data_IF_813873445091
#
_entry.id   IF_813873445091
#
_cell.length_a   1.000
_cell.length_b   1.000
_cell.length_c   1.000
_cell.angle_alpha   90.00
_cell.angle_beta   90.00
_cell.angle_gamma   90.00
#
_symmetry.space_group_name_H-M   'P 1'
#
loop_
_entity.id
_entity.type
_entity.pdbx_description
1 polymer ?
#
# COMPACT_ATOMS: atom_id res chain seq x y z
N UNK A 1 18.69 8.41 3.40
CA UNK A 1 19.05 7.66 4.21
C UNK A 1 19.27 6.46 3.68
N UNK A 2 18.80 5.01 3.89
CA UNK A 2 19.07 3.47 3.56
C UNK A 2 19.76 3.70 1.85
N UNK A 3 19.18 4.82 0.89
CA UNK A 3 20.18 4.33 -0.35
C UNK A 3 21.70 4.90 -0.09
N UNK A 4 21.62 5.59 0.39
CA UNK A 4 23.32 6.45 0.14
C UNK A 4 24.22 5.87 1.59
N UNK A 5 23.93 5.66 2.44
CA UNK A 5 24.10 4.88 4.09
C UNK A 5 24.63 3.32 3.63
N UNK A 6 23.77 2.73 2.83
CA UNK A 6 23.87 1.06 2.74
C UNK A 6 25.39 1.00 2.32
N UNK A 7 26.35 2.02 1.00
CA UNK A 7 27.23 1.81 0.60
C UNK A 7 26.67 1.03 -1.02
N UNK A 8 25.10 0.58 -1.21
CA UNK A 8 24.73 -0.61 -1.73
C UNK A 8 24.43 0.06 -3.42
N UNK A 9 24.78 1.86 -3.56
CA UNK A 9 24.11 2.20 -4.57
C UNK A 9 24.05 1.43 -5.78
N UNK A 10 25.36 1.35 -6.35
CA UNK A 10 26.02 0.35 -7.77
C UNK A 10 24.70 -0.96 -7.89
N UNK A 11 24.86 -1.71 -6.56
CA UNK A 11 24.49 -2.89 -6.59
C UNK A 11 22.92 -2.52 -6.71
N UNK A 12 22.02 -1.78 -6.08
CA UNK A 12 20.77 -0.89 -6.37
C UNK A 12 20.11 -0.56 -6.91
N UNK A 13 21.14 -0.14 -8.27
CA UNK A 13 20.64 0.65 -9.65
C UNK A 13 20.57 -0.51 -10.61
N UNK A 14 22.21 -1.62 -10.43
CA UNK A 14 21.82 -2.60 -11.39
C UNK A 14 20.79 -3.57 -11.24
N UNK A 15 20.98 -3.77 -10.04
CA UNK A 15 19.64 -4.58 -9.41
C UNK A 15 18.05 -4.02 -9.93
N UNK A 16 17.73 -2.83 -9.88
CA UNK A 16 16.50 -2.45 -10.42
C UNK A 16 16.18 -2.16 -11.75
N UNK A 17 17.34 -2.43 -12.51
CA UNK A 17 17.29 -2.57 -14.00
C UNK A 17 16.81 -3.30 -14.32
N UNK A 18 17.57 -4.48 -13.51
CA UNK A 18 17.30 -6.36 -13.65
C UNK A 18 15.90 -6.02 -13.75
N UNK A 19 15.20 -5.90 -12.46
CA UNK A 19 14.04 -6.13 -11.71
C UNK A 19 13.17 -5.48 -13.09
N UNK A 20 13.54 -4.25 -13.30
CA UNK A 20 12.59 -4.08 -14.28
C UNK A 20 12.15 -4.63 -15.32
N UNK A 21 13.63 -5.21 -16.13
CA UNK A 21 13.42 -6.41 -17.37
C UNK A 21 13.06 -7.61 -17.15
N UNK A 22 13.03 -8.17 -16.02
CA UNK A 22 12.48 -9.23 -15.53
C UNK A 22 10.70 -8.69 -15.32
N UNK A 23 10.44 -7.90 -15.00
CA UNK A 23 8.95 -7.46 -15.15
C UNK A 23 8.66 -7.34 -15.98
N UNK A 24 9.12 -6.40 -17.35
CA UNK A 24 8.47 -6.28 -18.49
C UNK A 24 8.37 -7.68 -19.44
N UNK A 25 9.64 -8.95 -19.02
CA UNK A 25 9.85 -10.19 -19.88
C UNK A 25 8.76 -11.03 -19.53
N UNK A 26 7.98 -11.10 -18.20
CA UNK A 26 7.38 -12.01 -17.11
C UNK A 26 5.79 -11.40 -17.14
N UNK A 27 5.46 -10.33 -17.62
CA UNK A 27 4.23 -9.67 -17.02
C UNK A 27 3.15 -10.01 -17.59
N UNK A 28 3.43 -11.01 -18.71
CA UNK A 28 2.15 -11.47 -19.39
C UNK A 28 1.47 -12.79 -18.50
N UNK A 29 2.54 -13.45 -18.59
CA UNK A 29 2.98 -15.04 -17.98
C UNK A 29 2.20 -14.79 -16.36
N UNK A 30 2.61 -13.61 -15.20
CA UNK A 30 2.42 -13.50 -14.44
C UNK A 30 0.83 -13.18 -14.12
N UNK A 31 0.22 -12.24 -15.21
CA UNK A 31 -1.07 -11.73 -15.45
C UNK A 31 -1.96 -12.82 -15.13
N UNK A 32 -1.75 -13.85 -16.26
CA UNK A 32 -2.29 -15.19 -16.60
C UNK A 32 -1.96 -16.07 -16.00
N UNK A 33 -1.47 -16.30 -14.79
CA UNK A 33 -1.08 -17.24 -13.57
C UNK A 33 -2.77 -17.60 -12.81
N UNK A 34 -2.96 -18.86 -12.72
CA UNK A 34 -4.32 -18.91 -12.04
C UNK A 34 -4.03 -19.69 -11.18
N UNK A 35 -3.11 -21.00 -11.27
CA UNK A 35 -2.90 -22.78 -10.94
C UNK A 35 -1.85 -22.43 -9.56
N UNK A 36 -1.15 -21.32 -9.51
CA UNK A 36 -0.16 -21.68 -8.60
C UNK A 36 -1.19 -21.19 -6.82
N UNK A 37 -1.51 -22.56 -6.02
CA UNK A 37 -2.60 -21.99 -5.46
C UNK A 37 -1.74 -21.51 -4.10
N UNK A 38 -0.70 -21.41 -3.87
CA UNK A 38 0.46 -21.26 -2.58
C UNK A 38 1.16 -19.61 -2.94
N UNK A 39 1.94 -19.18 -3.86
CA UNK A 39 1.89 -17.82 -3.97
C UNK A 39 1.39 -16.80 -4.98
N UNK A 40 0.19 -17.50 -5.43
CA UNK A 40 -1.05 -16.46 -6.66
C UNK A 40 -2.11 -16.39 -5.53
N UNK A 41 -2.49 -16.97 -4.32
CA UNK A 41 -3.67 -17.08 -3.58
C UNK A 41 -2.81 -16.11 -2.46
N UNK A 42 -1.79 -16.13 -1.92
CA UNK A 42 -1.28 -15.33 -0.88
C UNK A 42 -0.99 -14.40 -0.92
N UNK A 43 -0.01 -14.03 -2.47
CA UNK A 43 -0.10 -12.40 -2.69
C UNK A 43 -0.74 -12.13 -3.75
N UNK A 44 -0.53 -12.80 -4.69
CA UNK A 44 -1.30 -11.86 -6.01
C UNK A 44 -2.86 -11.70 -5.62
N UNK A 45 -3.76 -12.67 -5.34
CA UNK A 45 -5.02 -12.33 -5.10
C UNK A 45 -5.29 -11.73 -3.55
N UNK A 46 -4.40 -11.26 -2.96
CA UNK A 46 -4.67 -10.50 -1.64
C UNK A 46 -4.16 -9.24 -1.84
N UNK A 47 -3.34 -8.95 -2.86
CA UNK A 47 -3.24 -7.76 -3.34
C UNK A 47 -4.09 -6.88 -4.46
N UNK A 48 -4.47 -7.71 -5.01
CA UNK A 48 -5.73 -7.59 -6.06
C UNK A 48 -6.70 -6.95 -5.17
N UNK A 49 -7.07 -7.99 -4.10
CA UNK A 49 -8.27 -7.83 -2.67
C UNK A 49 -8.36 -6.50 -1.90
N UNK A 50 -6.98 -6.47 -1.82
CA UNK A 50 -6.37 -4.94 -0.69
C UNK A 50 -6.89 -3.78 -1.72
N UNK A 51 -6.11 -3.60 -3.33
CA UNK A 51 -6.59 -2.48 -3.59
C UNK A 51 -8.02 -2.56 -4.33
N UNK A 52 -8.68 -3.42 -4.61
CA UNK A 52 -10.16 -3.01 -4.85
C UNK A 52 -11.13 -2.40 -3.66
N UNK A 53 -10.34 -2.92 -2.15
CA UNK A 53 -11.36 -2.11 -0.94
C UNK A 53 -10.77 -0.68 -0.96
N UNK A 54 -9.24 -0.59 -1.65
CA UNK A 54 -8.96 0.93 -1.52
C UNK A 54 -9.51 2.23 -2.43
N UNK A 55 -10.38 1.09 -3.42
CA UNK A 55 -10.33 2.13 -4.76
C UNK A 55 -12.33 2.20 -4.65
N UNK A 56 -12.52 1.97 -3.21
CA UNK A 56 -13.73 3.36 -2.93
C UNK A 56 -13.04 4.58 -2.16
N UNK A 57 -12.39 4.89 -1.53
CA UNK A 57 -11.93 6.04 -0.79
C UNK A 57 -10.44 6.82 -1.90
N UNK A 58 -10.29 5.82 -2.47
CA UNK A 58 -9.06 6.71 -3.37
C UNK A 58 -9.21 7.71 -4.13
N UNK A 59 -10.61 7.48 -5.30
CA UNK A 59 -11.17 8.48 -6.31
C UNK A 59 -11.62 9.69 -5.41
N UNK A 60 -12.30 9.39 -4.16
CA UNK A 60 -12.48 10.80 -4.12
C UNK A 60 -11.10 11.70 -3.49
N UNK A 61 -10.36 11.09 -3.26
CA UNK A 61 -9.24 11.96 -2.72
C UNK A 61 -8.24 12.12 -4.03
N UNK A 62 -8.49 11.93 -5.11
CA UNK A 62 -7.98 11.85 -6.66
C UNK A 62 -8.42 12.94 -7.35
N UNK A 63 -10.16 12.98 -6.99
CA UNK A 63 -10.80 13.82 -7.53
C UNK A 63 -11.13 15.11 -6.87
N UNK A 64 -10.83 15.71 -5.61
CA UNK A 64 -10.95 16.33 -4.71
C UNK A 64 -9.68 17.27 -5.40
N UNK A 65 -8.74 16.70 -5.85
CA UNK A 65 -7.03 17.53 -5.63
C UNK A 65 -6.84 17.55 -7.10
N UNK A 66 -8.04 17.13 -8.15
CA UNK A 66 -7.82 17.19 -9.73
C UNK A 66 -8.74 18.44 -10.12
N UNK A 67 -9.39 19.11 -9.38
CA UNK A 67 -10.28 19.37 -9.67
C UNK A 67 -9.29 21.20 -11.01
N UNK A 68 -10.25 21.23 -12.33
CA UNK A 68 -9.41 22.35 -13.63
C UNK A 68 -8.23 21.19 -14.14
N UNK A 69 -8.50 20.16 -14.15
CA UNK A 69 -7.14 18.94 -14.97
C UNK A 69 -8.29 18.40 -15.90
N UNK A 70 -7.65 18.04 -17.26
CA UNK A 70 -8.33 17.60 -17.94
C UNK A 70 -8.32 15.46 -17.65
N UNK A 71 -8.96 15.21 -18.09
CA UNK A 71 -8.95 13.36 -17.79
C UNK A 71 -7.78 12.62 -18.10
N UNK A 72 -7.30 13.30 -19.45
CA UNK A 72 -5.64 13.02 -19.83
C UNK A 72 -5.19 13.06 -18.72
N UNK A 73 -4.75 14.07 -18.73
CA UNK A 73 -3.65 14.70 -17.77
C UNK A 73 -3.96 13.64 -16.24
N UNK A 74 -5.08 13.65 -15.97
CA UNK A 74 -5.28 13.04 -14.78
C UNK A 74 -5.23 11.36 -14.35
N UNK A 75 -4.98 11.02 -15.62
CA UNK A 75 -4.89 9.64 -15.89
C UNK A 75 -3.46 8.88 -15.84
N UNK A 76 -2.78 10.20 -16.95
CA UNK A 76 -1.38 9.75 -17.19
C UNK A 76 -0.44 9.94 -15.87
N UNK A 77 -0.97 11.51 -15.42
CA UNK A 77 -0.06 11.91 -14.26
C UNK A 77 -0.27 10.87 -13.22
N UNK A 78 -1.29 10.32 -12.92
CA UNK A 78 -1.90 9.53 -11.33
C UNK A 78 -1.14 8.43 -11.62
N UNK A 79 -1.05 7.27 -12.79
CA UNK A 79 -0.67 6.85 -13.25
C UNK A 79 1.79 6.62 -12.70
N UNK A 80 1.86 7.34 -13.46
CA UNK A 80 2.84 7.79 -13.40
C UNK A 80 3.70 8.18 -12.29
N UNK A 81 3.52 9.04 -11.19
CA UNK A 81 3.82 9.02 -10.35
C UNK A 81 3.26 8.23 -9.10
N UNK A 82 2.28 7.38 -9.06
CA UNK A 82 1.96 6.02 -8.40
C UNK A 82 2.34 5.50 -8.63
N UNK A 83 3.27 5.10 -9.85
CA UNK A 83 3.99 3.73 -10.15
C UNK A 83 5.47 4.13 -10.08
N UNK A 84 6.01 5.36 -9.86
CA UNK A 84 7.29 5.91 -9.69
C UNK A 84 7.71 5.82 -8.21
N UNK A 85 6.42 6.41 -7.77
CA UNK A 85 6.66 6.28 -5.88
C UNK A 85 6.77 4.59 -5.13
N UNK A 86 6.03 3.87 -6.28
CA UNK A 86 6.17 2.23 -5.79
C UNK A 86 7.41 2.06 -6.12
N UNK A 87 7.61 1.94 -7.56
CA UNK A 87 8.72 1.67 -8.07
C UNK A 87 10.18 1.95 -7.43
N UNK A 88 10.35 3.76 -7.02
CA UNK A 88 11.67 3.94 -6.15
C UNK A 88 11.29 3.24 -4.55
N UNK A 89 10.91 3.05 -4.15
CA UNK A 89 10.23 2.26 -2.84
C UNK A 89 10.89 0.69 -2.45
N UNK A 90 10.17 0.09 -3.74
CA UNK A 90 10.85 -1.50 -4.23
C UNK A 90 12.20 -1.11 -4.10
N UNK A 91 12.51 -0.36 -5.30
CA UNK A 91 13.96 -0.20 -5.57
C UNK A 91 15.23 -0.35 -4.54
N UNK A 92 14.89 0.78 -3.80
CA UNK A 92 15.57 1.14 -2.40
C UNK A 92 15.57 -0.17 -1.49
N UNK A 93 14.66 -0.24 -0.66
CA UNK A 93 14.07 -0.94 0.59
C UNK A 93 14.36 -2.64 0.14
N UNK A 94 13.61 -3.27 -1.02
CA UNK A 94 13.76 -4.61 -1.16
C UNK A 94 15.43 -4.49 -1.78
N UNK A 95 15.82 -3.64 -2.53
CA UNK A 95 17.05 -4.06 -2.81
C UNK A 95 18.45 -4.14 -1.49
N UNK A 96 17.80 -2.99 -0.82
CA UNK A 96 18.90 -2.95 0.35
C UNK A 96 18.78 -4.22 1.66
N UNK A 97 17.54 -5.08 1.45
CA UNK A 97 17.13 -6.68 2.40
C UNK A 97 18.10 -7.09 1.72
N UNK A 98 17.55 -7.68 0.40
CA UNK A 98 18.45 -8.41 -0.67
C UNK A 98 20.18 -8.11 -0.83
N UNK A 99 20.83 -7.12 -0.62
CA UNK A 99 21.86 -7.20 -0.87
C UNK A 99 22.31 -7.63 0.48
N UNK A 100 21.93 -6.95 2.06
CA UNK A 100 22.31 -7.58 3.27
C UNK A 100 22.25 -9.44 3.72
N UNK A 101 21.33 -9.76 2.93
CA UNK A 101 20.87 -11.37 2.74
C UNK A 101 22.25 -11.94 1.74
N UNK A 102 22.77 -10.96 0.34
CA UNK A 102 23.71 -11.84 -0.17
C UNK A 102 24.76 -11.74 0.15
N UNK A 103 25.15 -10.51 1.03
CA UNK A 103 26.36 -10.38 1.60
C UNK A 103 26.44 -10.85 3.01
N UNK A 104 25.59 -11.80 3.79
CA UNK A 104 25.79 -12.60 4.39
C UNK A 104 26.21 -11.59 5.84
N UNK A 105 25.43 -10.22 5.53
CA UNK A 105 25.06 -9.49 6.77
C UNK A 105 24.23 -10.07 7.48
N UNK A 106 22.89 -10.51 7.10
CA UNK A 106 21.82 -10.98 8.25
C UNK A 106 21.39 -12.01 6.93
N UNK A 107 20.73 -13.34 7.85
CA UNK A 107 20.35 -14.74 7.28
C UNK A 107 18.59 -13.89 7.54
N UNK A 108 17.65 -12.97 6.51
CA UNK A 108 16.75 -12.55 6.81
C UNK A 108 15.24 -14.02 6.69
N UNK A 109 15.78 -14.61 5.68
CA UNK A 109 15.29 -15.86 5.50
C UNK A 109 15.22 -16.69 6.62
N UNK A 110 16.15 -16.91 7.29
CA UNK A 110 16.11 -17.74 8.33
C UNK A 110 15.37 -17.11 9.32
N UNK A 111 15.64 -15.85 9.54
CA UNK A 111 15.07 -15.09 11.02
C UNK A 111 13.18 -15.19 10.66
N UNK A 112 13.05 -15.36 9.48
CA UNK A 112 11.50 -15.39 9.78
C UNK A 112 10.98 -16.99 9.06
N UNK A 113 11.59 -17.46 8.59
CA UNK A 113 11.22 -19.29 9.21
C UNK A 113 11.52 -19.72 10.54
N UNK A 114 12.09 -19.17 11.45
CA UNK A 114 12.15 -19.73 12.57
C UNK A 114 11.01 -18.57 13.76
N UNK A 115 9.99 -17.99 12.96
CA UNK A 115 9.34 -16.95 13.29
C UNK A 115 9.26 -15.71 13.71
N UNK A 116 10.48 -15.41 13.47
CA UNK A 116 10.51 -13.61 13.72
C UNK A 116 9.07 -12.84 12.89
N UNK A 117 8.97 -11.90 13.73
CA UNK A 117 8.23 -11.15 13.20
C UNK A 117 8.65 -10.18 12.10
N UNK A 118 7.98 -10.15 10.90
CA UNK A 118 8.55 -9.23 9.94
C UNK A 118 9.22 -7.82 10.27
N UNK A 119 8.34 -6.75 11.29
CA UNK A 119 8.86 -6.34 11.86
C UNK A 119 10.29 -5.94 12.87
N UNK A 120 10.49 -6.70 13.50
CA UNK A 120 12.10 -7.51 13.91
C UNK A 120 12.89 -7.41 12.74
N UNK A 121 12.73 -8.48 12.09
CA UNK A 121 13.69 -8.33 10.64
C UNK A 121 13.89 -6.93 10.17
N UNK A 122 12.93 -6.28 9.59
CA UNK A 122 13.41 -4.74 9.37
C UNK A 122 14.18 -3.88 10.49
N UNK A 123 13.63 -3.76 11.40
CA UNK A 123 14.35 -4.05 12.48
C UNK A 123 16.07 -4.21 12.42
N UNK A 124 16.17 -5.18 12.19
CA UNK A 124 17.72 -5.62 12.46
C UNK A 124 18.35 -5.51 11.10
N UNK A 125 17.29 -5.54 10.10
CA UNK A 125 18.36 -5.17 8.57
C UNK A 125 18.66 -3.81 8.70
N UNK A 126 17.85 -3.10 9.57
CA UNK A 126 18.09 -1.35 9.28
C UNK A 126 19.58 -1.19 10.92
N UNK A 127 19.37 -2.09 11.99
CA UNK A 127 20.82 -1.87 12.35
C UNK A 127 22.25 -2.71 11.56
N UNK A 128 21.73 -2.85 10.43
CA UNK A 128 23.36 -3.34 9.57
C UNK A 128 24.17 -1.90 9.25
N UNK A 129 23.26 -1.03 9.33
CA UNK A 129 23.74 0.55 8.62
C UNK A 129 23.99 1.56 9.57
N UNK A 130 25.59 1.91 9.27
CA UNK A 130 25.97 2.75 9.96
C UNK A 130 25.00 3.85 10.57
N UNK A 131 24.72 4.79 12.09
CA UNK A 131 24.24 5.80 12.16
C UNK A 131 22.51 4.81 12.50
N UNK A 132 22.48 3.63 12.58
CA UNK A 132 21.05 2.97 12.44
C UNK A 132 20.01 3.76 13.00
N UNK A 133 20.35 4.72 14.32
CA UNK A 133 19.41 5.51 15.36
C UNK A 133 18.54 6.39 14.43
N UNK A 134 19.35 7.26 13.35
CA UNK A 134 18.80 8.21 12.62
C UNK A 134 17.95 7.59 12.19
N UNK A 135 18.38 6.44 11.42
CA UNK A 135 17.27 5.87 10.25
C UNK A 135 16.07 5.57 10.87
N UNK A 136 15.92 4.99 12.42
CA UNK A 136 14.63 4.45 12.93
C UNK A 136 14.02 5.47 13.43
N UNK A 137 15.03 6.77 13.55
CA UNK A 137 13.80 7.75 14.03
C UNK A 137 13.01 8.28 12.91
N UNK A 138 13.72 8.33 11.76
CA UNK A 138 13.44 8.69 10.40
C UNK A 138 11.92 7.50 10.03
N UNK A 139 12.67 6.71 9.80
CA UNK A 139 11.37 5.50 10.20
C UNK A 139 10.17 5.64 11.02
N UNK A 140 10.04 5.86 12.45
CA UNK A 140 9.15 6.45 13.15
C UNK A 140 8.55 7.37 13.20
N UNK A 141 8.89 8.34 12.57
CA UNK A 141 8.65 9.25 11.90
C UNK A 141 8.07 9.65 10.59
N UNK A 142 8.48 8.97 9.62
CA UNK A 142 7.88 8.70 8.41
C UNK A 142 6.36 7.73 8.17
N UNK A 143 6.50 6.76 8.93
CA UNK A 143 5.20 6.02 9.37
C UNK A 143 4.28 6.56 10.31
N UNK A 144 4.48 7.83 11.07
CA UNK A 144 3.44 8.62 11.91
C UNK A 144 2.56 9.89 10.60
N UNK A 145 3.49 9.94 10.00
CA UNK A 145 3.15 11.24 8.78
C UNK A 145 2.47 10.60 8.24
N UNK A 146 2.73 9.08 7.53
CA UNK A 146 1.90 8.18 6.46
C UNK A 146 0.21 7.74 6.87
N UNK A 147 0.44 7.24 8.01
CA UNK A 147 -0.35 6.84 9.12
C UNK A 147 -1.49 8.05 9.59
N UNK A 148 -1.04 8.77 9.63
CA UNK A 148 -2.28 10.10 10.03
C UNK A 148 -2.36 10.64 8.95
N UNK A 149 -2.00 10.87 7.46
CA UNK A 149 -2.55 11.45 6.58
C UNK A 149 -3.16 10.38 6.19
N UNK A 150 -3.09 9.58 6.13
CA UNK A 150 -4.09 8.17 5.52
C UNK A 150 -5.60 8.22 6.70
N UNK A 151 -4.89 8.10 7.83
CA UNK A 151 -6.27 8.15 8.73
C UNK A 151 -7.56 9.09 8.70
N UNK A 152 -6.40 10.24 8.56
CA UNK A 152 -7.38 11.74 8.40
C UNK A 152 -8.63 11.26 6.97
N UNK A 153 -7.66 11.28 6.05
CA UNK A 153 -8.12 11.13 4.49
C UNK A 153 -9.34 10.18 4.69
N UNK A 154 -9.35 8.65 5.43
CA UNK A 154 -10.42 8.00 5.32
C UNK A 154 -11.23 7.80 6.17
N UNK A 155 -11.04 8.43 7.24
CA UNK A 155 -11.89 9.25 8.16
C UNK A 155 -12.95 10.43 7.80
N UNK A 156 -12.27 11.20 6.83
CA UNK A 156 -13.15 12.00 6.49
C UNK A 156 -13.88 11.12 5.13
N UNK A 157 -13.54 10.78 4.21
CA UNK A 157 -14.16 10.05 3.35
C UNK A 157 -15.42 9.09 3.92
N UNK A 158 -15.38 8.52 5.37
CA UNK A 158 -16.59 7.76 5.52
C UNK A 158 -17.45 8.35 6.25
N UNK A 159 -16.94 9.64 6.85
CA UNK A 159 -17.73 10.59 7.33
C UNK A 159 -19.11 11.44 6.52
N UNK A 160 -18.34 11.58 5.55
CA UNK A 160 -19.40 11.78 4.41
C UNK A 160 -20.08 11.28 3.73
N UNK A 161 -19.75 9.75 3.52
CA UNK A 161 -20.79 8.77 3.08
C UNK A 161 -21.27 8.66 4.33
N UNK A 162 -21.80 9.31 5.59
CA UNK A 162 -22.72 9.15 6.42
C UNK A 162 -23.81 9.96 6.39
N UNK A 163 -23.11 10.79 5.23
CA UNK A 163 -24.84 11.69 5.29
C UNK A 163 -25.30 11.59 4.20
N UNK A 164 -26.95 11.69 4.01
CA UNK A 164 -27.72 11.45 2.40
C UNK A 164 -27.73 12.33 1.50
N UNK A 165 -27.40 13.39 2.25
CA UNK A 165 -26.95 14.68 1.00
C UNK A 165 -26.23 15.18 1.72
N UNK A 166 -24.62 15.59 1.04
CA UNK A 166 -23.90 17.16 1.64
C UNK A 166 -23.26 16.89 0.46
N UNK A 167 -22.78 18.36 -0.29
CA UNK A 167 -22.03 18.81 -1.38
C UNK A 167 -20.88 18.66 -1.04
N UNK A 168 -20.36 18.58 -1.91
CA UNK A 168 -18.70 17.91 -1.96
C UNK A 168 -17.41 18.97 -1.26
N UNK A 169 -18.00 20.33 -1.22
CA UNK A 169 -17.71 21.64 -0.60
C UNK A 169 -17.73 21.19 0.46
N UNK A 170 -19.00 20.72 0.93
CA UNK A 170 -19.10 20.77 2.12
C UNK A 170 -18.30 19.39 3.16
N UNK A 171 -17.80 19.80 4.75
CA UNK A 171 -17.09 19.26 5.06
C UNK A 171 -18.21 18.30 6.71
N UNK A 172 -18.09 17.07 6.71
CA UNK A 172 -18.87 16.54 7.84
C UNK A 172 -18.68 16.71 8.95
N UNK A 173 -19.50 17.33 9.75
CA UNK A 173 -19.29 17.31 11.16
C UNK A 173 -18.27 16.36 11.74
N UNK A 174 -17.58 17.89 12.79
CA UNK A 174 -16.38 17.08 13.74
C UNK A 174 -16.93 16.30 14.68
N UNK A 175 -17.64 15.88 15.17
CA UNK A 175 -18.53 14.67 15.62
C UNK A 175 -18.77 13.19 14.90
N UNK A 176 -19.51 13.16 14.03
CA UNK A 176 -19.24 12.38 12.84
C UNK A 176 -17.54 11.64 12.33
N UNK A 177 -16.41 12.84 12.11
CA UNK A 177 -15.42 12.06 12.23
C UNK A 177 -14.58 12.01 13.18
N UNK A 178 -15.21 12.53 14.56
CA UNK A 178 -14.52 11.56 15.87
C UNK A 178 -15.46 10.73 15.74
N UNK A 179 -16.50 10.32 15.69
CA UNK A 179 -17.14 8.72 15.87
C UNK A 179 -16.52 7.84 15.13
N UNK A 180 -16.13 7.99 13.79
CA UNK A 180 -15.35 6.88 13.00
C UNK A 180 -13.75 7.10 13.26
N UNK A 181 -12.95 8.18 13.70
CA UNK A 181 -12.16 7.96 13.96
C UNK A 181 -11.94 6.64 15.49
N UNK A 182 -12.57 6.86 16.37
CA UNK A 182 -12.41 6.17 16.96
C UNK A 182 -13.01 4.26 16.92
N UNK A 183 -14.28 4.27 16.24
CA UNK A 183 -14.31 3.09 15.26
C UNK A 183 -13.05 2.39 15.06
N UNK A 184 -12.63 3.25 14.40
CA UNK A 184 -11.05 2.68 13.35
C UNK A 184 -10.18 2.49 13.86
N UNK A 185 -10.09 3.49 15.24
CA UNK A 185 -8.90 2.77 16.21
C UNK A 185 -9.14 1.71 17.48
N UNK A 186 -10.74 1.64 17.58
CA UNK A 186 -11.15 0.03 17.92
C UNK A 186 -10.53 -0.90 17.40
N UNK A 187 -10.96 -1.25 16.14
CA UNK A 187 -10.53 -2.55 15.58
C UNK A 187 -9.51 -2.75 15.09
N UNK A 188 -8.26 -2.23 14.90
CA UNK A 188 -7.07 -2.98 15.00
C UNK A 188 -6.69 -3.08 16.60
N UNK A 189 -6.99 -2.10 17.67
CA UNK A 189 -6.73 -2.30 18.78
C UNK A 189 -7.12 -3.86 19.58
N UNK A 190 -8.59 -4.48 19.06
CA UNK A 190 -8.26 -5.77 19.46
C UNK A 190 -7.91 -6.44 18.76
N UNK A 191 -7.74 -5.80 17.45
CA UNK A 191 -6.67 -7.38 16.71
C UNK A 191 -5.09 -7.54 17.39
N UNK A 192 -4.31 -6.25 17.96
CA UNK A 192 -3.34 -6.43 18.23
C UNK A 192 -3.53 -7.17 19.77
N UNK A 193 -4.62 -7.04 20.74
CA UNK A 193 -4.86 -7.93 21.99
C UNK A 193 -5.44 -9.14 21.60
N UNK A 194 -5.29 -9.43 20.28
CA UNK A 194 -5.91 -11.00 20.26
C UNK A 194 -4.62 -11.92 19.30
N UNK A 195 -3.18 -11.52 19.53
CA UNK A 195 -2.30 -11.40 18.94
C UNK A 195 -2.79 -12.32 17.36
N UNK A 196 -3.29 -12.02 16.82
CA UNK A 196 -3.84 -12.55 15.71
C UNK A 196 -3.02 -12.49 14.38
N UNK A 197 -2.82 -13.35 14.07
CA UNK A 197 -1.78 -13.83 12.73
C UNK A 197 -2.03 -12.87 11.71
N UNK A 198 -1.03 -12.64 10.96
CA UNK A 198 -1.60 -12.06 9.92
C UNK A 198 -2.30 -12.15 8.67
N UNK A 199 -2.58 -13.80 8.64
CA UNK A 199 -3.66 -14.41 8.22
C UNK A 199 -5.24 -14.16 8.37
N UNK A 200 -5.05 -13.94 9.24
CA UNK A 200 -6.59 -13.02 9.45
C UNK A 200 -7.18 -11.91 8.86
N UNK A 201 -5.95 -11.17 8.71
CA UNK A 201 -5.60 -9.76 7.88
C UNK A 201 -6.15 -9.70 6.43
N UNK A 202 -5.55 -11.20 6.12
CA UNK A 202 -5.61 -11.14 4.51
C UNK A 202 -7.15 -11.48 4.24
N UNK A 203 -7.27 -12.70 4.52
CA UNK A 203 -9.26 -13.03 4.76
C UNK A 203 -10.20 -11.98 4.54
N UNK A 204 -10.14 -11.64 5.76
CA UNK A 204 -10.81 -10.50 5.78
C UNK A 204 -10.96 -9.14 4.62
N UNK A 205 -9.70 -9.05 3.91
CA UNK A 205 -9.34 -8.29 3.39
C UNK A 205 -10.58 -8.73 1.33
N UNK A 206 -9.96 -9.86 1.41
CA UNK A 206 -10.92 -10.92 0.32
C UNK A 206 -12.19 -10.80 0.29
N UNK A 207 -12.46 -10.92 1.68
CA UNK A 207 -14.44 -11.06 1.88
C UNK A 207 -15.37 -9.58 1.37
N UNK A 208 -14.07 -8.68 2.09
CA UNK A 208 -14.86 -7.21 2.00
C UNK A 208 -14.42 -6.77 0.30
N UNK A 209 -13.36 -7.38 -0.50
CA UNK A 209 -13.02 -7.17 -2.15
C UNK A 209 -14.17 -7.60 -2.96
N UNK A 210 -14.56 -8.29 -2.46
CA UNK A 210 -15.94 -9.24 -3.39
C UNK A 210 -17.03 -8.27 -3.45
N UNK A 211 -17.84 -7.67 -2.43
CA UNK A 211 -19.11 -6.59 -2.99
C UNK A 211 -18.59 -5.28 -3.40
N UNK A 212 -17.16 -4.56 -3.35
CA UNK A 212 -16.60 -3.71 -3.42
C UNK A 212 -16.50 -3.74 -5.17
N UNK A 213 -15.85 -4.61 -5.39
CA UNK A 213 -15.65 -5.14 -7.03
C UNK A 213 -16.85 -4.82 -7.64
N UNK A 214 -17.76 -5.35 -7.31
CA UNK A 214 -19.44 -5.28 -8.21
C UNK A 214 -19.95 -3.74 -8.23
N UNK A 215 -19.50 -3.15 -6.60
CA UNK A 215 -19.77 -1.70 -6.84
C UNK A 215 -18.81 -1.00 -8.43
N UNK A 216 -17.45 -0.88 -8.28
CA UNK A 216 -16.68 -0.59 -9.01
C UNK A 216 -17.14 -0.56 -10.73
N UNK A 217 -17.71 -1.97 -10.61
CA UNK A 217 -17.80 -2.84 -12.05
C UNK A 217 -19.31 -1.54 -12.41
N UNK A 218 -20.33 -1.10 -11.76
CA UNK A 218 -21.57 -0.66 -11.60
C UNK A 218 -20.72 1.11 -11.85
N UNK A 219 -19.54 1.49 -11.33
CA UNK A 219 -19.09 2.84 -11.51
C UNK A 219 -18.41 2.99 -13.02
N UNK A 220 -17.81 2.05 -13.45
CA UNK A 220 -17.39 1.65 -14.67
C UNK A 220 -18.28 2.15 -15.55
N UNK A 221 -19.54 1.17 -15.74
CA UNK A 221 -20.69 1.35 -16.57
C UNK A 221 -21.19 2.33 -16.59
N UNK A 222 -21.78 2.97 -15.53
CA UNK A 222 -22.65 4.42 -15.22
C UNK A 222 -21.53 5.27 -16.12
N UNK A 223 -20.73 5.25 -15.58
CA UNK A 223 -19.43 6.48 -16.50
C UNK A 223 -19.22 6.45 -17.43
N UNK A 224 -19.17 5.30 -18.55
CA UNK A 224 -19.15 4.79 -19.80
C UNK A 224 -20.59 5.46 -20.44
N UNK A 225 -21.65 4.82 -19.96
CA UNK A 225 -22.76 5.35 -20.09
C UNK A 225 -23.23 7.07 -20.18
N UNK A 226 -22.72 7.51 -19.22
CA UNK A 226 -22.48 8.85 -19.20
C UNK A 226 -21.65 10.04 -20.22
N UNK A 227 -20.65 9.38 -20.96
CA UNK A 227 -19.68 10.04 -21.71
C UNK A 227 -20.24 9.57 -22.94
N UNK A 228 -21.06 8.45 -22.84
CA UNK A 228 -21.47 8.76 -24.77
C UNK A 228 -23.07 8.99 -24.60
N UNK A 229 -23.35 9.83 -23.82
CA UNK A 229 -24.48 10.75 -23.51
C UNK A 229 -24.09 11.82 -24.37
#
# INVERSE_FOLDING_TARGET
FVLFDSGSLGFTLTSSAKALGNLIANFIPMAATVEDKSFTQNWTVYYWAYWMVWCVATPFFIGSISKGRTIRNLIFGGYFWGLLGTYLSFFILSNFGISRQIHGLINAVSLVNHGDSYAKVIVLLMKTLPHYQVGLVLLILAMIGLYSTVFDSITMVISKYSYKSLLISEEPSKLMRGFWAVVFVLLPLALILTDTSFVNIQSVAIIAAFPTGIVMVLIVISFWKKIMR
#
